data_IF_006412603670
#
_entry.id   IF_006412603670
#
_cell.length_a   1.000
_cell.length_b   1.000
_cell.length_c   1.000
_cell.angle_alpha   90.00
_cell.angle_beta   90.00
_cell.angle_gamma   90.00
#
_symmetry.space_group_name_H-M   'P 1'
#
loop_
_entity.id
_entity.type
_entity.pdbx_description
1 polymer ?
#
# COMPACT_ATOMS: atom_id res chain seq x y z
N UNK A 1 5.40 8.93 -2.01
CA UNK A 1 4.03 8.36 -1.13
C UNK A 1 3.85 9.10 0.03
N UNK A 2 2.38 9.33 0.48
CA UNK A 2 1.86 10.09 1.34
C UNK A 2 0.93 9.35 2.48
N UNK A 3 1.12 9.67 3.57
CA UNK A 3 0.77 8.97 5.45
C UNK A 3 -0.39 8.83 4.81
N UNK A 4 -1.39 7.80 4.68
CA UNK A 4 -2.79 7.83 4.73
C UNK A 4 -3.05 7.53 6.06
N UNK A 5 -2.91 6.78 7.22
CA UNK A 5 -3.31 6.76 8.49
C UNK A 5 -2.31 5.65 9.14
N UNK A 6 -2.58 5.94 10.33
CA UNK A 6 -1.84 4.64 11.22
C UNK A 6 -3.04 3.85 11.89
N UNK A 7 -2.25 2.22 11.45
CA UNK A 7 -3.30 1.28 11.71
C UNK A 7 -2.65 0.47 12.95
N UNK A 8 -2.77 0.40 14.00
CA UNK A 8 -2.28 -0.70 14.60
C UNK A 8 -0.71 -0.93 15.19
N UNK A 9 -0.49 0.62 15.18
CA UNK A 9 1.33 0.71 15.20
C UNK A 9 1.50 0.40 14.07
N UNK A 10 0.87 0.59 12.84
CA UNK A 10 1.50 0.12 11.25
C UNK A 10 1.07 2.14 11.12
N UNK A 11 1.59 1.92 10.32
CA UNK A 11 1.80 3.64 9.46
C UNK A 11 1.87 2.92 7.96
N UNK A 12 0.53 3.95 7.03
CA UNK A 12 -0.29 3.00 5.96
C UNK A 12 0.22 4.39 5.12
N UNK A 13 0.72 4.30 4.02
CA UNK A 13 1.30 5.33 2.73
C UNK A 13 0.43 4.87 1.57
N UNK A 14 0.49 5.91 0.99
CA UNK A 14 -0.69 5.46 -0.50
C UNK A 14 0.69 6.19 -1.28
N UNK A 15 0.91 5.04 -2.31
CA UNK A 15 1.96 5.91 -3.49
C UNK A 15 1.68 5.65 -4.89
N UNK A 16 1.62 5.89 -5.95
CA UNK A 16 1.96 5.27 -7.16
C UNK A 16 2.68 4.14 -7.60
N UNK A 17 1.88 3.31 -7.85
CA UNK A 17 2.92 1.57 -7.79
C UNK A 17 3.07 1.29 -9.50
N UNK A 18 2.26 2.58 -10.47
CA UNK A 18 2.62 1.87 -11.78
C UNK A 18 0.88 2.65 -12.64
N UNK A 19 1.29 2.67 -14.03
CA UNK A 19 0.00 3.33 -14.60
C UNK A 19 0.08 2.03 -15.15
N UNK A 20 -1.74 1.68 -15.90
CA UNK A 20 -1.68 0.64 -16.71
C UNK A 20 -1.73 1.60 -18.10
N UNK A 21 -1.13 1.25 -19.42
CA UNK A 21 -1.07 2.11 -20.49
C UNK A 21 -1.53 1.24 -21.21
N UNK A 22 -2.07 1.65 -22.48
CA UNK A 22 -2.92 1.16 -23.86
C UNK A 22 -2.74 2.12 -24.71
N UNK A 23 -1.22 1.59 -25.52
CA UNK A 23 -0.61 2.15 -26.11
C UNK A 23 0.01 3.52 -25.37
N UNK A 24 0.04 4.53 -26.04
CA UNK A 24 0.67 5.73 -25.18
C UNK A 24 -0.70 6.43 -24.16
N UNK A 25 -1.19 6.12 -24.13
CA UNK A 25 -2.69 6.78 -23.03
C UNK A 25 -2.76 5.64 -21.69
N UNK A 26 -2.26 6.43 -21.09
CA UNK A 26 -2.41 6.18 -19.36
C UNK A 26 -3.91 5.85 -18.89
N UNK A 27 -4.30 4.88 -19.13
CA UNK A 27 -5.97 4.38 -18.66
C UNK A 27 -5.78 4.11 -17.29
N UNK A 28 -5.16 3.59 -16.55
CA UNK A 28 -5.40 3.79 -15.28
C UNK A 28 -4.43 3.94 -14.27
N UNK A 29 -4.38 4.59 -13.14
CA UNK A 29 -3.25 4.57 -12.60
C UNK A 29 -3.13 3.55 -11.07
N UNK A 30 -2.68 2.72 -10.95
CA UNK A 30 -2.81 2.14 -10.12
C UNK A 30 -2.25 2.88 -8.53
N UNK A 31 -3.01 2.48 -7.50
CA UNK A 31 -2.63 3.10 -6.07
C UNK A 31 -2.13 1.99 -5.77
N UNK A 32 -0.83 2.18 -4.74
CA UNK A 32 -0.31 1.05 -4.22
C UNK A 32 -0.81 1.63 -2.71
N UNK A 33 -0.96 0.61 -1.57
CA UNK A 33 -0.50 1.08 -0.51
C UNK A 33 0.05 0.59 0.06
N UNK A 34 1.40 0.64 0.93
CA UNK A 34 2.40 0.65 1.77
C UNK A 34 2.80 0.77 3.28
N UNK A 35 2.92 -0.06 4.04
CA UNK A 35 2.73 -0.46 5.39
C UNK A 35 4.09 -0.29 6.09
N UNK A 36 4.54 0.57 7.18
CA UNK A 36 6.16 0.56 7.89
C UNK A 36 5.25 0.53 9.39
N UNK A 37 5.93 -0.39 10.34
CA UNK A 37 6.33 -0.54 11.61
C UNK A 37 7.61 -0.56 12.35
N UNK A 38 7.77 0.25 13.26
CA UNK A 38 9.14 -0.13 13.87
C UNK A 38 10.09 0.48 12.95
N UNK A 39 10.18 1.04 11.75
CA UNK A 39 11.62 1.47 11.05
C UNK A 39 11.44 0.04 10.17
N UNK A 40 10.98 -0.87 10.15
CA UNK A 40 10.60 -2.08 8.76
C UNK A 40 9.62 -1.80 7.98
N UNK A 41 10.23 -1.15 6.71
CA UNK A 41 8.86 -1.08 5.80
C UNK A 41 8.62 -2.36 4.85
N UNK A 42 7.48 -2.94 5.17
CA UNK A 42 6.75 -4.07 4.24
C UNK A 42 6.29 -3.33 2.72
N UNK A 43 6.70 -3.39 1.63
CA UNK A 43 5.86 -3.03 0.49
C UNK A 43 4.96 -3.91 0.12
N UNK A 44 3.75 -4.32 0.65
CA UNK A 44 2.94 -5.01 -0.42
C UNK A 44 2.25 -4.16 -1.21
N UNK A 45 1.96 -3.99 -2.09
CA UNK A 45 1.33 -3.27 -3.35
C UNK A 45 0.14 -4.00 -3.28
N UNK A 46 -0.91 -3.28 -2.72
CA UNK A 46 -2.34 -3.23 -2.64
C UNK A 46 -2.81 -2.23 -3.21
N UNK A 47 -4.09 -2.78 -4.11
CA UNK A 47 -4.97 -1.80 -4.35
C UNK A 47 -6.33 -1.26 -3.59
N UNK A 48 -5.94 -1.32 -2.71
CA UNK A 48 -7.07 -0.98 -1.03
C UNK A 48 -6.21 -0.80 0.22
N UNK A 49 -7.04 0.23 0.74
CA UNK A 49 -6.41 0.25 2.52
C UNK A 49 -6.74 -0.81 2.88
N UNK A 50 -8.27 -1.39 2.98
CA UNK A 50 -8.68 -2.26 3.21
C UNK A 50 -8.39 -3.70 3.93
N UNK A 51 -7.95 -4.09 2.41
CA UNK A 51 -7.30 -5.15 2.20
C UNK A 51 -5.43 -5.06 3.15
N UNK A 52 -4.92 -4.08 3.00
CA UNK A 52 -4.07 -3.70 4.58
C UNK A 52 -4.04 -3.75 5.34
N UNK A 53 -5.53 -3.60 6.00
CA UNK A 53 -5.76 -3.39 7.66
C UNK A 53 -5.50 -5.30 8.00
N UNK A 54 -6.64 -5.65 6.77
CA UNK A 54 -7.21 -7.49 6.85
C UNK A 54 -5.55 -8.35 6.79
N UNK A 55 -4.92 -7.61 6.19
CA UNK A 55 -3.18 -8.39 6.28
C UNK A 55 -2.58 -8.17 7.56
N UNK A 56 -2.88 -6.93 8.10
CA UNK A 56 -2.27 -6.32 9.28
C UNK A 56 -2.96 -7.11 10.37
N UNK A 57 -4.34 -7.32 10.76
CA UNK A 57 -5.00 -8.07 11.28
C UNK A 57 -5.10 -9.42 11.31
N UNK A 58 -4.30 -10.14 9.94
CA UNK A 58 -4.49 -11.65 10.30
C UNK A 58 -2.56 -11.99 10.61
N UNK A 59 -1.97 -10.74 11.18
CA UNK A 59 -0.82 -11.51 11.67
C UNK A 59 0.10 -11.60 10.31
N UNK A 60 -0.57 -11.93 9.04
CA UNK A 60 0.79 -11.87 7.75
C UNK A 60 1.21 -10.40 7.67
N UNK A 61 1.32 -9.41 8.28
CA UNK A 61 2.10 -8.67 8.04
C UNK A 61 3.43 -8.80 8.48
N UNK A 62 4.46 -9.86 7.50
CA UNK A 62 5.72 -10.27 7.78
C UNK A 62 6.67 -8.90 7.22
N UNK A 63 8.14 -8.90 8.38
CA UNK A 63 9.39 -8.48 7.91
C UNK A 63 10.17 -8.81 7.96
#
# INVERSE_FOLDING_TARGET
MALVENYNGYEIHEGLTGGHWEGDNLVGQVKAYTYQKNGKTSTLTYYSVDRVKEIIKSGQAQF
#
